data_IF_669953329413
#
_entry.id   IF_669953329413
#
_cell.length_a   1.000
_cell.length_b   1.000
_cell.length_c   1.000
_cell.angle_alpha   90.00
_cell.angle_beta   90.00
_cell.angle_gamma   90.00
#
_symmetry.space_group_name_H-M   'P 1'
#
loop_
_entity.id
_entity.type
_entity.pdbx_description
1 polymer ?
#
# COMPACT_ATOMS: atom_id res chain seq x y z
N UNK A 1 25.61 -11.91 -1.34
CA UNK A 1 24.81 -11.17 -1.82
C UNK A 1 23.68 -11.76 -1.35
N UNK A 2 22.88 -10.96 -0.32
CA UNK A 2 21.17 -11.78 0.25
C UNK A 2 20.46 -11.38 -1.05
N UNK A 3 20.08 -12.05 -1.86
CA UNK A 3 18.98 -12.59 -2.46
C UNK A 3 17.61 -11.56 -2.31
N UNK A 4 17.81 -10.50 -4.07
CA UNK A 4 17.25 -9.22 -3.95
C UNK A 4 15.09 -9.64 -3.88
N UNK A 5 15.30 -10.93 -3.98
CA UNK A 5 13.77 -11.41 -3.46
C UNK A 5 13.40 -11.76 -1.81
N UNK A 6 14.75 -11.36 -1.26
CA UNK A 6 14.29 -11.37 0.47
C UNK A 6 13.90 -9.73 1.03
N UNK A 7 14.62 -8.55 0.08
CA UNK A 7 14.63 -7.60 0.69
C UNK A 7 12.86 -6.94 0.95
N UNK A 8 11.95 -7.37 0.76
CA UNK A 8 11.24 -6.56 0.95
C UNK A 8 10.66 -7.51 1.90
N UNK A 9 10.76 -8.62 2.18
CA UNK A 9 10.95 -9.20 3.86
C UNK A 9 11.45 -8.73 4.65
N UNK A 10 12.87 -8.74 4.77
CA UNK A 10 13.96 -7.68 5.39
C UNK A 10 13.15 -6.35 6.06
N UNK A 11 12.60 -5.59 5.38
CA UNK A 11 11.69 -4.07 5.52
C UNK A 11 10.60 -4.52 6.26
N UNK A 12 10.04 -5.53 6.55
CA UNK A 12 8.90 -6.06 6.77
C UNK A 12 8.88 -6.33 8.11
N UNK A 13 10.18 -6.72 8.73
CA UNK A 13 10.63 -7.36 9.91
C UNK A 13 11.23 -6.86 10.27
N UNK A 14 11.51 -5.51 9.79
CA UNK A 14 12.00 -4.34 10.65
C UNK A 14 11.62 -3.27 11.50
N UNK A 15 11.56 -2.91 12.62
CA UNK A 15 10.59 -2.03 13.15
C UNK A 15 10.45 -0.57 12.30
N UNK A 16 9.48 -0.28 12.32
CA UNK A 16 8.46 0.68 11.16
C UNK A 16 9.90 1.76 11.18
N UNK A 17 10.56 2.90 12.57
CA UNK A 17 11.03 3.30 12.64
C UNK A 17 12.55 3.49 11.74
N UNK A 18 12.78 2.13 11.38
CA UNK A 18 14.02 1.80 11.04
C UNK A 18 13.79 1.47 9.31
N UNK A 19 12.72 1.00 9.02
CA UNK A 19 12.18 0.28 7.58
C UNK A 19 12.78 2.06 6.48
N UNK A 20 12.54 2.86 6.90
CA UNK A 20 13.04 3.91 5.80
C UNK A 20 14.84 4.07 5.50
N UNK A 21 15.36 3.79 6.84
CA UNK A 21 16.87 3.67 6.86
C UNK A 21 17.01 2.35 6.05
N UNK A 22 16.28 1.33 6.19
CA UNK A 22 16.85 -0.03 5.43
C UNK A 22 16.58 -0.29 4.05
N UNK A 23 15.35 0.66 3.54
CA UNK A 23 15.11 0.64 2.00
C UNK A 23 16.20 1.28 1.67
N UNK A 24 16.41 2.46 2.16
CA UNK A 24 17.86 3.80 1.64
C UNK A 24 18.88 2.45 1.33
N UNK A 25 19.21 1.79 2.13
CA UNK A 25 20.85 0.98 2.14
C UNK A 25 20.87 -0.33 1.32
N UNK A 26 19.50 -0.78 1.19
CA UNK A 26 18.64 -1.71 -0.10
C UNK A 26 18.60 -1.36 -1.63
N UNK A 27 18.31 -0.09 -1.78
CA UNK A 27 18.20 1.44 -2.53
C UNK A 27 16.88 0.22 -3.11
N UNK A 28 15.70 -0.13 -2.20
CA UNK A 28 14.53 -0.16 -2.56
C UNK A 28 13.63 0.98 -2.81
N UNK A 29 12.52 1.08 -3.74
CA UNK A 29 11.73 1.89 -3.74
C UNK A 29 11.28 2.19 -2.57
N UNK A 30 10.26 3.65 -2.40
CA UNK A 30 9.74 4.40 -1.06
C UNK A 30 9.06 3.00 -0.60
N UNK A 31 8.80 3.04 0.74
CA UNK A 31 7.43 2.16 1.00
C UNK A 31 6.22 3.11 1.22
N UNK A 32 5.11 2.47 0.55
CA UNK A 32 4.01 3.08 0.60
C UNK A 32 2.83 2.05 1.25
N UNK A 33 1.86 3.15 1.86
CA UNK A 33 0.76 2.81 2.46
C UNK A 33 -0.70 3.17 1.88
N UNK A 34 -1.29 1.85 1.93
CA UNK A 34 -2.67 1.90 0.80
C UNK A 34 -3.66 1.80 1.99
N UNK A 35 -4.40 2.68 2.37
CA UNK A 35 -5.55 3.05 2.65
C UNK A 35 -7.41 2.92 2.03
N UNK A 36 -7.84 2.18 2.64
CA UNK A 36 -9.37 1.86 1.85
C UNK A 36 -10.12 3.11 2.78
N UNK A 37 -10.77 4.13 2.44
CA UNK A 37 -11.60 4.94 2.64
C UNK A 37 -12.80 4.83 2.12
N UNK A 38 -13.92 4.28 3.06
CA UNK A 38 -15.64 4.42 2.58
C UNK A 38 -16.17 5.32 3.29
N UNK A 39 -17.23 5.95 1.98
CA UNK A 39 -18.08 7.07 2.76
C UNK A 39 -19.52 6.63 2.88
N UNK A 40 -20.03 7.54 3.48
CA UNK A 40 -21.51 6.99 4.19
C UNK A 40 -22.48 6.84 2.85
N UNK A 41 -21.84 6.99 1.82
CA UNK A 41 -22.97 6.43 0.38
C UNK A 41 -22.13 5.15 0.33
N UNK A 42 -21.35 4.17 0.82
CA UNK A 42 -21.04 2.56 0.70
C UNK A 42 -20.26 2.89 -0.13
N UNK A 43 -19.62 4.04 -1.09
CA UNK A 43 -18.56 3.87 -2.11
C UNK A 43 -17.32 3.85 -1.29
N UNK A 44 -16.32 2.71 -1.93
CA UNK A 44 -15.25 2.35 -1.54
C UNK A 44 -13.65 3.85 -2.51
N UNK A 45 -12.98 4.28 -1.64
CA UNK A 45 -11.49 4.64 -2.84
C UNK A 45 -10.61 4.24 -1.95
N UNK A 46 -9.29 3.57 -2.85
CA UNK A 46 -8.73 3.49 -1.84
C UNK A 46 -7.17 4.53 -2.40
N UNK A 47 -6.85 5.11 -1.16
CA UNK A 47 -5.87 5.98 -1.05
C UNK A 47 -4.56 5.45 -0.76
N UNK A 48 -3.15 6.59 -1.22
CA UNK A 48 -1.85 5.99 -1.32
C UNK A 48 -1.30 7.27 -0.84
N UNK A 49 -0.33 6.49 0.27
CA UNK A 49 0.69 7.72 0.93
C UNK A 49 1.92 7.15 0.94
N UNK A 50 2.83 7.78 0.55
CA UNK A 50 4.31 7.24 0.40
C UNK A 50 5.18 7.63 1.46
N UNK A 51 5.98 6.94 2.33
CA UNK A 51 6.82 7.01 3.68
C UNK A 51 7.77 8.75 3.42
N UNK A 52 7.57 9.66 4.42
CA UNK A 52 7.86 10.78 4.61
C UNK A 52 7.00 12.24 3.80
N UNK A 53 5.55 11.66 3.08
CA UNK A 53 4.72 12.37 2.75
C UNK A 53 3.52 12.55 3.63
N UNK A 54 2.63 13.75 3.87
CA UNK A 54 1.55 13.59 5.08
C UNK A 54 0.36 13.49 4.56
N UNK A 55 0.24 13.48 3.17
CA UNK A 55 -1.07 13.63 2.07
C UNK A 55 -1.14 12.36 1.79
N UNK A 56 -2.75 12.42 1.75
CA UNK A 56 -2.85 11.11 0.83
C UNK A 56 -3.44 11.56 -0.47
N UNK A 57 -3.26 10.46 -1.32
CA UNK A 57 -3.97 10.62 -2.89
C UNK A 57 -4.88 10.10 -3.02
N UNK A 58 -5.78 10.21 -3.49
CA UNK A 58 -6.77 9.15 -4.12
C UNK A 58 -6.14 8.48 -5.41
N UNK A 59 -6.13 7.11 -5.49
CA UNK A 59 -5.95 5.99 -7.28
C UNK A 59 -6.94 6.06 -7.95
N UNK A 60 -6.57 6.15 -8.78
CA UNK A 60 -7.85 6.67 -9.97
C UNK A 60 -8.56 5.00 -10.41
N UNK A 61 -9.21 5.32 -11.62
CA UNK A 61 -9.91 4.28 -11.85
C UNK A 61 -10.88 3.04 -11.01
N UNK A 62 -11.09 1.68 -10.99
CA UNK A 62 -11.53 1.11 -10.48
C UNK A 62 -11.29 1.59 -8.60
N UNK A 63 -10.65 2.26 -8.36
CA UNK A 63 -10.40 2.14 -6.87
C UNK A 63 -10.41 3.64 -6.83
N UNK A 64 -11.34 4.46 -7.15
CA UNK A 64 -11.85 5.30 -6.59
C UNK A 64 -13.34 5.42 -6.83
N UNK A 65 -14.01 5.74 -5.90
CA UNK A 65 -15.23 5.64 -5.63
C UNK A 65 -16.27 4.80 -6.21
N UNK A 66 -15.69 3.47 -5.73
CA UNK A 66 -16.35 2.30 -6.34
C UNK A 66 -17.09 1.89 -5.58
N UNK A 67 -18.42 1.56 -6.46
CA UNK A 67 -19.87 0.97 -4.74
C UNK A 67 -19.29 -0.25 -5.33
N UNK A 68 -19.27 -1.25 -6.08
CA UNK A 68 -19.30 -2.63 -6.51
C UNK A 68 -17.84 -3.48 -5.31
N UNK A 69 -17.70 -3.83 -3.73
CA UNK A 69 -17.26 -4.09 -3.22
C UNK A 69 -16.41 -5.18 -3.85
N UNK A 70 -16.90 -6.15 -4.49
CA UNK A 70 -15.81 -7.53 -4.77
C UNK A 70 -15.37 -7.04 -6.01
N UNK A 71 -15.75 -5.78 -6.91
CA UNK A 71 -15.12 -5.25 -8.18
C UNK A 71 -13.27 -4.89 -7.23
N UNK A 72 -13.95 -3.57 -6.40
CA UNK A 72 -12.77 -3.06 -5.71
C UNK A 72 -12.23 -3.71 -5.05
N UNK A 73 -12.15 -4.11 -4.19
CA UNK A 73 -11.05 -5.37 -3.70
C UNK A 73 -10.32 -6.46 -4.39
N UNK A 74 -10.85 -6.70 -5.82
CA UNK A 74 -10.11 -7.35 -6.64
C UNK A 74 -9.00 -6.51 -7.38
N UNK A 75 -9.39 -5.14 -7.63
CA UNK A 75 -8.71 -4.11 -7.93
C UNK A 75 -7.58 -3.69 -7.08
N UNK A 76 -7.99 -3.71 -5.79
CA UNK A 76 -6.95 -3.59 -4.38
C UNK A 76 -5.64 -4.74 -4.42
N UNK A 77 -6.65 -5.88 -5.12
CA UNK A 77 -5.15 -7.02 -4.48
C UNK A 77 -4.31 -6.89 -6.10
N UNK A 78 -4.76 -6.91 -7.13
CA UNK A 78 -4.04 -6.35 -8.35
C UNK A 78 -2.78 -5.18 -7.96
N UNK A 79 -3.36 -4.38 -6.96
CA UNK A 79 -2.31 -2.71 -7.14
C UNK A 79 -1.45 -2.93 -6.22
N UNK A 80 -1.67 -3.79 -5.14
CA UNK A 80 -0.48 -4.49 -3.93
C UNK A 80 0.17 -5.62 -4.94
N UNK A 81 -0.25 -6.84 -5.69
CA UNK A 81 0.59 -7.21 -6.20
C UNK A 81 1.70 -6.87 -6.94
N UNK A 82 0.86 -5.60 -7.97
CA UNK A 82 1.63 -4.96 -9.05
C UNK A 82 2.69 -4.42 -8.09
N UNK A 83 2.46 -3.69 -7.36
CA UNK A 83 3.92 -2.70 -6.53
C UNK A 83 4.79 -3.77 -6.03
N UNK A 84 3.96 -5.25 -5.46
CA UNK A 84 5.46 -5.92 -4.66
C UNK A 84 6.45 -6.51 -5.79
N UNK A 85 5.68 -6.60 -7.17
CA UNK A 85 6.31 -7.42 -7.96
C UNK A 85 7.40 -6.30 -8.48
N UNK A 86 7.29 -4.90 -8.28
CA UNK A 86 7.82 -3.97 -8.87
C UNK A 86 9.07 -3.64 -7.06
N UNK A 87 9.09 -4.28 -6.22
CA UNK A 87 9.80 -4.38 -4.93
C UNK A 87 9.55 -2.97 -4.10
N UNK A 88 8.13 -2.51 -4.63
CA UNK A 88 7.66 -1.70 -3.42
C UNK A 88 7.35 -2.49 -1.96
N UNK A 89 7.80 -1.79 -0.92
CA UNK A 89 7.06 -2.65 -0.32
C UNK A 89 5.45 -1.55 0.37
N UNK A 90 4.94 -2.40 0.87
CA UNK A 90 3.26 -1.94 0.98
C UNK A 90 2.64 -2.49 2.11
N UNK A 91 2.36 -1.18 3.04
CA UNK A 91 1.15 -1.65 4.27
C UNK A 91 -0.42 -1.18 3.61
N UNK A 92 -0.73 -2.43 3.99
CA UNK A 92 -2.28 -2.01 3.60
C UNK A 92 -3.11 -1.91 5.39
N UNK A 93 -4.05 -0.72 4.76
CA UNK A 93 -5.29 -0.75 6.16
C UNK A 93 -6.47 -0.44 5.57
N UNK A 94 -7.29 -1.49 5.80
CA UNK A 94 -8.68 -1.18 5.62
C UNK A 94 -9.57 -0.75 6.61
N UNK A 95 -10.04 0.77 7.01
CA UNK A 95 -10.86 1.52 8.06
C UNK A 95 -12.38 1.28 7.79
N UNK A 96 -12.50 0.40 6.86
CA UNK A 96 -14.27 -0.20 6.29
C UNK A 96 -14.66 -1.37 7.88
N UNK A 97 -13.82 -1.56 8.83
CA UNK A 97 -14.12 -2.82 9.33
C UNK A 97 -13.97 -2.37 10.33
N UNK A 98 -14.28 -1.41 11.43
CA UNK A 98 -14.51 -1.01 12.84
C UNK A 98 -16.19 -1.14 12.62
N UNK A 99 -16.29 -2.64 13.53
CA UNK A 99 -17.50 -2.69 13.78
C UNK A 99 -17.43 -2.39 15.47
#
# INVERSE_FOLDING_TARGET
>A
MLDEKLHPAIVAMTPDDKQMLVSSYLNLPSKIELVVDQSGSGRRTLKERDDGTRMYRDLDGPLFSNEDKASFYRAVVHEIVSRQENGQHVTFKDNSNTE
#
